data_IF_685589348244
#
_entry.id   IF_685589348244
#
_cell.length_a   1.000
_cell.length_b   1.000
_cell.length_c   1.000
_cell.angle_alpha   90.00
_cell.angle_beta   90.00
_cell.angle_gamma   90.00
#
_symmetry.space_group_name_H-M   'P 1'
#
loop_
_entity.id
_entity.type
_entity.pdbx_description
1 polymer ?
#
# COMPACT_ATOMS: atom_id res chain seq x y z
N UNK A 1 -30.95 28.36 -46.86
CA UNK A 1 -31.75 28.08 -45.56
C UNK A 1 -30.84 27.62 -44.78
N UNK A 2 -31.27 28.21 -43.56
CA UNK A 2 -30.38 28.96 -42.14
C UNK A 2 -31.29 27.32 -41.12
N UNK A 3 -29.78 26.66 -40.92
CA UNK A 3 -30.38 25.62 -40.42
C UNK A 3 -30.51 25.72 -38.79
N UNK A 4 -31.55 25.36 -38.22
CA UNK A 4 -32.51 25.38 -37.32
C UNK A 4 -31.73 24.39 -35.53
N UNK A 5 -30.96 25.42 -35.05
CA UNK A 5 -30.38 25.12 -33.94
C UNK A 5 -31.00 24.36 -32.79
N UNK A 6 -31.22 22.90 -32.48
CA UNK A 6 -31.21 22.56 -31.56
C UNK A 6 -30.89 22.10 -30.20
N UNK A 7 -31.57 22.36 -28.74
CA UNK A 7 -30.98 22.52 -27.78
C UNK A 7 -31.46 22.17 -26.79
N UNK A 8 -30.49 21.18 -25.83
CA UNK A 8 -31.44 20.68 -24.56
C UNK A 8 -32.24 21.97 -23.93
N UNK A 9 -32.94 21.60 -22.94
CA UNK A 9 -32.98 22.73 -21.96
C UNK A 9 -31.88 23.00 -20.67
N UNK A 10 -32.21 23.95 -20.44
CA UNK A 10 -31.14 24.51 -19.15
C UNK A 10 -31.17 23.50 -17.98
N UNK A 11 -32.23 22.93 -17.45
CA UNK A 11 -32.19 21.75 -16.12
C UNK A 11 -31.40 20.79 -17.35
N UNK A 12 -31.57 19.97 -17.81
CA UNK A 12 -30.56 19.10 -18.61
C UNK A 12 -29.30 19.36 -18.62
N UNK A 13 -29.00 20.45 -19.08
CA UNK A 13 -27.47 21.11 -19.26
C UNK A 13 -27.04 20.92 -18.27
N UNK A 14 -27.94 21.50 -17.04
CA UNK A 14 -27.29 21.62 -15.89
C UNK A 14 -26.76 20.37 -14.86
N UNK A 15 -27.58 19.44 -15.14
CA UNK A 15 -27.44 17.99 -14.62
C UNK A 15 -25.75 17.44 -15.27
N UNK A 16 -26.30 17.30 -16.58
CA UNK A 16 -24.94 17.41 -17.09
C UNK A 16 -24.18 17.81 -16.98
N UNK A 17 -23.64 18.73 -16.76
CA UNK A 17 -22.61 19.66 -16.52
C UNK A 17 -21.87 19.05 -14.51
N UNK A 18 -22.93 19.08 -13.77
CA UNK A 18 -22.56 18.84 -12.71
C UNK A 18 -22.22 17.15 -12.56
N UNK A 19 -22.91 16.17 -13.29
CA UNK A 19 -22.33 15.19 -13.48
C UNK A 19 -21.08 15.18 -13.81
N UNK A 20 -20.53 15.47 -14.93
CA UNK A 20 -19.17 15.58 -15.55
C UNK A 20 -18.41 16.33 -14.19
N UNK A 21 -18.74 17.37 -13.35
CA UNK A 21 -17.51 17.83 -12.58
C UNK A 21 -17.17 16.75 -11.57
N UNK A 22 -18.71 16.27 -11.33
CA UNK A 22 -18.49 15.34 -9.72
C UNK A 22 -17.88 14.46 -10.17
N UNK A 23 -17.98 13.63 -12.21
CA UNK A 23 -17.19 12.89 -12.08
C UNK A 23 -15.71 13.14 -12.02
N UNK A 24 -15.02 14.33 -12.99
CA UNK A 24 -13.67 14.82 -12.52
C UNK A 24 -13.08 14.49 -11.46
N UNK A 25 -14.24 15.07 -10.37
CA UNK A 25 -13.13 15.02 -8.83
C UNK A 25 -13.03 13.69 -8.30
N UNK A 26 -14.32 12.65 -8.86
CA UNK A 26 -14.09 11.47 -8.58
C UNK A 26 -12.50 10.76 -9.60
N UNK A 27 -12.49 11.32 -10.49
CA UNK A 27 -10.86 10.42 -10.99
C UNK A 27 -10.25 11.24 -10.44
N UNK A 28 -9.87 12.37 -9.87
CA UNK A 28 -8.65 12.83 -9.49
C UNK A 28 -8.39 12.25 -8.16
N UNK A 29 -9.72 12.24 -7.43
CA UNK A 29 -9.46 11.65 -6.36
C UNK A 29 -8.82 10.25 -6.36
N UNK A 30 -8.96 8.99 -7.16
CA UNK A 30 -8.89 7.96 -7.69
C UNK A 30 -7.12 8.12 -7.96
N UNK A 31 -7.33 9.31 -8.73
CA UNK A 31 -5.58 9.26 -8.69
C UNK A 31 -4.66 9.49 -7.85
N UNK A 32 -5.27 10.32 -6.68
CA UNK A 32 -4.53 10.61 -5.67
C UNK A 32 -4.64 9.33 -4.41
N UNK A 33 -5.34 8.56 -4.67
CA UNK A 33 -5.31 7.34 -4.06
C UNK A 33 -4.36 6.27 -4.23
N UNK A 34 -4.30 6.32 -5.61
CA UNK A 34 -3.48 5.43 -6.48
C UNK A 34 -1.59 5.47 -5.96
N UNK A 35 -1.35 6.90 -6.01
CA UNK A 35 -0.32 7.47 -5.41
C UNK A 35 0.14 7.61 -4.18
N UNK A 36 -0.61 7.58 -3.26
CA UNK A 36 -0.64 7.17 -1.93
C UNK A 36 -0.39 5.64 -1.65
N UNK A 37 -1.47 5.10 -2.13
CA UNK A 37 -1.12 3.40 -2.42
C UNK A 37 0.74 2.66 -2.68
N UNK A 38 0.59 3.32 -3.45
CA UNK A 38 2.36 3.25 -4.45
C UNK A 38 3.64 3.84 -3.36
N UNK A 39 3.19 4.41 -2.37
CA UNK A 39 4.16 5.23 -1.73
C UNK A 39 4.05 4.44 -0.56
N UNK A 40 2.50 3.75 0.02
CA UNK A 40 2.85 2.97 1.09
C UNK A 40 3.65 1.57 0.44
N UNK A 41 3.24 0.99 -0.77
CA UNK A 41 3.58 0.16 -0.91
C UNK A 41 5.33 0.10 -0.66
N UNK A 42 5.56 1.14 -1.00
CA UNK A 42 7.52 1.45 -1.74
C UNK A 42 7.66 1.62 0.19
N UNK A 43 7.42 1.29 1.25
CA UNK A 43 8.05 1.58 2.52
C UNK A 43 7.55 -0.18 2.90
N UNK A 44 7.00 -0.78 2.44
CA UNK A 44 6.96 -1.95 2.90
C UNK A 44 8.76 -3.02 2.95
N UNK A 45 9.25 -2.94 1.31
CA UNK A 45 10.38 -3.63 1.61
C UNK A 45 11.69 -3.00 2.69
N UNK A 46 11.74 -1.22 2.96
CA UNK A 46 12.32 -1.04 3.74
C UNK A 46 12.27 -1.30 4.85
N UNK A 47 11.00 -1.69 6.01
CA UNK A 47 10.65 -2.02 7.03
C UNK A 47 10.95 -3.43 7.58
N UNK A 48 10.77 -4.59 5.74
CA UNK A 48 11.09 -5.58 5.99
C UNK A 48 12.95 -6.09 6.39
N UNK A 49 13.70 -4.93 5.30
CA UNK A 49 14.96 -5.11 5.51
C UNK A 49 15.26 -4.53 7.07
N UNK A 50 14.83 -3.58 7.40
CA UNK A 50 14.98 -3.12 8.78
C UNK A 50 15.12 -4.36 9.79
N UNK A 51 13.88 -5.16 9.86
CA UNK A 51 13.78 -6.15 10.54
C UNK A 51 14.33 -7.64 10.24
N UNK A 52 14.74 -7.42 8.95
CA UNK A 52 15.88 -8.66 9.12
C UNK A 52 17.56 -8.57 9.21
N UNK A 53 17.47 -6.87 9.75
CA UNK A 53 18.90 -6.57 9.93
C UNK A 53 18.57 -6.80 10.99
N UNK A 54 17.83 -6.46 12.18
CA UNK A 54 17.36 -6.74 12.88
C UNK A 54 17.53 -8.03 13.77
N UNK A 55 16.56 -8.63 13.14
CA UNK A 55 16.79 -10.49 13.53
C UNK A 55 18.34 -10.90 13.69
N UNK A 56 18.99 -10.43 12.34
CA UNK A 56 20.89 -10.96 12.47
C UNK A 56 21.68 -10.60 13.46
N UNK A 57 21.16 -9.05 13.89
CA UNK A 57 22.15 -8.80 15.40
C UNK A 57 21.50 -9.19 16.62
N UNK A 58 20.08 -9.80 16.60
CA UNK A 58 19.54 -10.72 17.61
C UNK A 58 20.42 -12.13 17.73
N UNK A 59 20.35 -12.67 16.17
CA UNK A 59 21.68 -14.16 16.46
C UNK A 59 22.42 -14.16 16.74
N UNK A 60 23.41 -12.97 16.28
CA UNK A 60 24.88 -12.51 16.09
C UNK A 60 24.72 -12.30 18.28
N UNK A 61 24.06 -11.86 19.02
CA UNK A 61 24.41 -11.43 19.84
C UNK A 61 23.68 -12.58 20.85
N UNK A 62 22.90 -13.43 20.49
CA UNK A 62 22.59 -14.74 21.98
C UNK A 62 22.16 -16.08 21.02
N UNK A 63 22.83 -15.61 19.85
CA UNK A 63 23.23 -17.55 19.01
C UNK A 63 21.98 -17.38 18.04
N UNK A 64 21.64 -19.13 17.75
CA UNK A 64 20.59 -18.96 17.20
C UNK A 64 19.12 -19.10 17.84
N UNK A 65 18.17 -17.98 17.95
CA UNK A 65 17.27 -17.86 18.68
C UNK A 65 16.12 -17.78 18.16
N UNK A 66 14.60 -18.17 18.79
CA UNK A 66 13.63 -18.29 18.58
C UNK A 66 12.96 -17.08 19.19
N UNK A 67 12.46 -16.06 18.45
CA UNK A 67 11.92 -14.99 19.35
C UNK A 67 10.37 -14.79 19.49
N UNK A 68 9.28 -15.21 20.34
CA UNK A 68 8.37 -14.51 20.44
C UNK A 68 7.97 -12.83 19.87
N UNK A 69 7.45 -12.97 18.71
CA UNK A 69 7.44 -10.90 18.61
C UNK A 69 5.89 -10.38 19.64
N UNK A 70 5.80 -11.39 20.58
CA UNK A 70 4.27 -10.40 21.43
C UNK A 70 5.12 -10.05 22.49
N UNK A 71 5.66 -11.48 23.20
CA UNK A 71 5.95 -10.79 24.85
C UNK A 71 7.50 -10.41 24.84
N UNK A 72 8.59 -10.57 23.52
CA UNK A 72 9.89 -10.62 23.69
C UNK A 72 10.60 -11.80 24.14
N UNK A 73 10.04 -13.06 24.67
CA UNK A 73 10.62 -14.22 24.94
C UNK A 73 11.24 -14.71 24.09
N UNK A 74 12.27 -15.82 24.40
CA UNK A 74 13.31 -15.91 23.64
C UNK A 74 13.60 -17.67 24.00
N UNK A 75 13.66 -18.64 22.94
CA UNK A 75 14.77 -19.82 23.24
C UNK A 75 15.33 -20.19 22.04
N UNK A 76 16.47 -20.65 22.91
CA UNK A 76 17.36 -21.59 21.83
C UNK A 76 16.96 -22.31 21.19
N UNK A 77 17.19 -22.43 20.07
CA UNK A 77 17.48 -23.43 18.95
C UNK A 77 18.58 -24.39 18.43
N UNK A 78 18.25 -26.00 19.13
CA UNK A 78 19.31 -26.84 18.87
C UNK A 78 19.62 -27.30 18.05
N UNK A 79 20.92 -27.45 17.80
CA UNK A 79 21.71 -27.76 16.95
C UNK A 79 21.45 -28.37 15.41
N UNK A 80 20.81 -29.41 15.88
CA UNK A 80 20.20 -30.62 14.91
C UNK A 80 19.04 -30.30 13.66
N UNK A 81 18.56 -28.40 14.50
CA UNK A 81 17.24 -27.67 13.80
C UNK A 81 17.42 -27.18 12.96
N UNK A 82 18.61 -26.69 12.95
CA UNK A 82 18.98 -25.49 12.01
C UNK A 82 19.23 -25.96 10.57
N UNK A 83 18.63 -25.21 9.96
CA UNK A 83 18.07 -24.86 8.50
C UNK A 83 19.95 -25.86 8.10
N UNK A 84 20.08 -26.43 7.34
CA UNK A 84 20.98 -26.76 6.36
C UNK A 84 20.87 -26.66 5.48
N UNK A 85 22.15 -25.51 4.94
CA UNK A 85 21.66 -24.60 3.85
C UNK A 85 22.56 -24.94 2.75
N UNK A 86 22.06 -26.33 2.44
CA UNK A 86 22.63 -26.88 1.35
C UNK A 86 23.29 -25.82 -0.28
#
# INVERSE_FOLDING_TARGET
>A
MSEEIKKITEEELTKIQEGQSNMSALISQVGALEAQKQDVLNKIPAVKNTMEELKKQLEEAYGPININVTDGTYTDIPVENLKKVD
#
